data_IF_365650620478
#
_entry.id   IF_365650620478
#
_cell.length_a   1.000
_cell.length_b   1.000
_cell.length_c   1.000
_cell.angle_alpha   90.00
_cell.angle_beta   90.00
_cell.angle_gamma   90.00
#
_symmetry.space_group_name_H-M   'P 1'
#
loop_
_entity.id
_entity.type
_entity.pdbx_description
1 polymer ?
#
# COMPACT_ATOMS: atom_id res chain seq x y z
N UNK A 1 -4.10 39.80 -10.78
CA UNK A 1 -5.69 38.69 -9.91
C UNK A 1 -5.61 37.84 -10.59
N UNK A 2 -5.69 36.50 -11.47
CA UNK A 2 -6.19 35.37 -12.03
C UNK A 2 -6.76 34.37 -11.94
N UNK A 3 -8.09 35.06 -11.54
CA UNK A 3 -9.08 33.99 -11.28
C UNK A 3 -9.08 32.65 -12.10
N UNK A 4 -7.99 31.50 -11.72
CA UNK A 4 -7.85 30.11 -13.26
C UNK A 4 -9.28 29.43 -12.72
N UNK A 5 -10.15 30.00 -13.45
CA UNK A 5 -11.50 29.24 -13.73
C UNK A 5 -11.30 27.63 -14.63
N UNK A 6 -10.18 27.02 -14.29
CA UNK A 6 -10.21 25.87 -15.37
C UNK A 6 -11.45 24.96 -14.79
N UNK A 7 -12.51 24.70 -15.69
CA UNK A 7 -13.08 23.51 -15.49
C UNK A 7 -12.44 22.52 -15.62
N UNK A 8 -12.45 21.84 -15.01
CA UNK A 8 -11.90 20.05 -15.03
C UNK A 8 -13.35 19.01 -15.34
N UNK A 9 -12.98 18.71 -16.49
CA UNK A 9 -13.93 17.81 -17.03
C UNK A 9 -13.85 17.10 -16.18
N UNK A 10 -15.15 16.21 -15.51
CA UNK A 10 -15.47 14.65 -15.24
C UNK A 10 -15.13 13.94 -16.37
N UNK A 11 -14.45 12.67 -16.30
CA UNK A 11 -14.46 11.73 -17.12
C UNK A 11 -14.74 10.51 -16.39
N UNK A 12 -15.60 9.48 -17.36
CA UNK A 12 -15.54 8.34 -16.44
C UNK A 12 -14.84 7.30 -17.24
N UNK A 13 -14.37 6.20 -15.89
CA UNK A 13 -12.76 5.62 -16.64
C UNK A 13 -13.64 4.75 -17.84
N UNK A 14 -12.51 4.05 -18.67
CA UNK A 14 -13.09 3.43 -19.43
C UNK A 14 -13.33 2.05 -18.78
N UNK A 15 -14.15 1.01 -19.20
CA UNK A 15 -14.55 0.08 -18.85
C UNK A 15 -13.23 -1.10 -18.75
N UNK A 16 -12.96 -1.65 -17.86
CA UNK A 16 -11.90 -2.52 -17.50
C UNK A 16 -12.00 -4.12 -17.72
N UNK A 17 -11.63 -5.13 -17.83
CA UNK A 17 -11.84 -6.29 -17.77
C UNK A 17 -11.90 -6.74 -16.47
N UNK A 18 -12.61 -7.33 -16.01
CA UNK A 18 -13.66 -7.78 -14.74
C UNK A 18 -13.78 -9.30 -14.42
N UNK A 19 -13.23 -9.89 -15.59
CA UNK A 19 -14.07 -11.66 -15.21
C UNK A 19 -13.37 -12.16 -13.92
N UNK A 20 -12.36 -12.16 -13.88
CA UNK A 20 -11.46 -12.55 -13.18
C UNK A 20 -11.95 -12.51 -11.03
N UNK A 21 -12.64 -11.40 -11.25
CA UNK A 21 -13.34 -11.06 -9.74
C UNK A 21 -14.79 -11.21 -9.82
N UNK A 22 -15.53 -11.98 -11.07
CA UNK A 22 -16.66 -11.64 -11.31
C UNK A 22 -17.38 -13.48 -10.32
N UNK A 23 -18.27 -12.77 -9.52
CA UNK A 23 -18.57 -13.21 -8.17
C UNK A 23 -17.96 -13.33 -6.86
N UNK A 24 -17.03 -12.49 -6.84
CA UNK A 24 -16.73 -12.51 -5.94
C UNK A 24 -17.05 -11.26 -5.29
N UNK A 25 -17.32 -9.87 -6.12
CA UNK A 25 -17.72 -8.78 -5.71
C UNK A 25 -18.62 -8.12 -6.63
N UNK A 26 -19.54 -7.44 -6.34
CA UNK A 26 -20.54 -6.47 -7.09
C UNK A 26 -20.09 -6.06 -8.40
N UNK A 27 -20.13 -5.81 -9.94
CA UNK A 27 -19.48 -5.19 -10.99
C UNK A 27 -18.66 -3.90 -10.84
N UNK A 28 -19.33 -2.90 -9.86
CA UNK A 28 -19.17 -1.62 -9.79
C UNK A 28 -17.73 -1.46 -9.25
N UNK A 29 -17.83 -2.77 -8.04
CA UNK A 29 -16.99 -2.65 -6.81
C UNK A 29 -15.26 -3.25 -7.51
N UNK A 30 -15.53 -4.39 -8.44
CA UNK A 30 -14.51 -5.25 -9.79
C UNK A 30 -13.91 -4.07 -10.63
N UNK A 31 -14.70 -2.99 -11.20
CA UNK A 31 -13.93 -2.16 -11.83
C UNK A 31 -12.81 -1.22 -11.21
N UNK A 32 -13.47 -0.59 -10.00
CA UNK A 32 -12.62 0.20 -9.06
C UNK A 32 -11.65 -0.35 -8.43
N UNK A 33 -11.57 -2.37 -7.75
CA UNK A 33 -10.07 -2.57 -8.03
C UNK A 33 -9.51 -2.74 -9.21
N UNK A 34 -9.71 -3.15 -10.14
CA UNK A 34 -9.01 -3.99 -11.29
C UNK A 34 -8.20 -2.11 -11.53
N UNK A 35 -8.80 -1.15 -11.47
CA UNK A 35 -8.55 -0.13 -11.70
C UNK A 35 -7.40 0.87 -10.70
N UNK A 36 -7.11 -0.57 -9.47
CA UNK A 36 -6.55 -0.16 -8.35
C UNK A 36 -5.30 -1.22 -8.99
N UNK A 37 -5.37 -2.02 -9.58
CA UNK A 37 -4.32 -3.38 -9.69
C UNK A 37 -4.44 -3.96 -9.13
N UNK A 38 -5.85 -4.68 -8.59
CA UNK A 38 -6.27 -5.97 -7.99
C UNK A 38 -7.04 -6.66 -8.92
N UNK A 39 -6.58 -7.27 -9.66
CA UNK A 39 -7.17 -8.01 -11.05
C UNK A 39 -7.59 -9.52 -10.64
N UNK A 40 -6.82 -9.91 -9.54
CA UNK A 40 -6.87 -11.29 -9.18
C UNK A 40 -8.01 -11.79 -7.46
N UNK A 41 -9.01 -12.98 -7.58
CA UNK A 41 -9.19 -13.03 -6.53
C UNK A 41 -8.30 -13.20 -5.15
N UNK A 42 -6.73 -13.60 -5.70
CA UNK A 42 -5.68 -13.76 -4.84
C UNK A 42 -5.51 -12.18 -4.18
N UNK A 43 -5.35 -11.74 -5.22
CA UNK A 43 -4.58 -10.13 -4.64
C UNK A 43 -5.82 -9.68 -3.93
N UNK A 44 -7.22 -9.60 -4.22
CA UNK A 44 -8.15 -9.61 -3.28
C UNK A 44 -8.52 -9.71 -1.88
N UNK A 45 -8.15 -11.13 -1.80
CA UNK A 45 -8.13 -12.05 -0.65
C UNK A 45 -7.02 -11.32 0.32
N UNK A 46 -5.65 -11.03 0.08
CA UNK A 46 -4.25 -10.12 0.44
C UNK A 46 -4.77 -8.67 0.76
N UNK A 47 -5.82 -8.52 -0.11
CA UNK A 47 -6.50 -7.06 0.45
C UNK A 47 -7.33 -7.01 1.52
N UNK A 48 -8.12 -7.90 1.90
CA UNK A 48 -9.27 -8.11 2.78
C UNK A 48 -8.84 -8.68 4.42
N UNK A 49 -7.64 -9.81 3.93
CA UNK A 49 -7.28 -10.16 4.77
C UNK A 49 -5.89 -10.59 5.09
N UNK A 50 -5.38 -9.38 4.91
CA UNK A 50 -3.91 -9.01 4.99
C UNK A 50 -3.18 -10.30 5.86
N UNK A 51 -1.73 -10.66 5.59
CA UNK A 51 -0.81 -11.53 6.35
C UNK A 51 -0.93 -10.85 7.80
N UNK A 52 -0.51 -11.29 8.91
CA UNK A 52 -0.72 -10.53 10.29
C UNK A 52 1.35 -10.45 10.26
N UNK A 53 1.66 -11.13 9.14
CA UNK A 53 3.31 -11.19 9.14
C UNK A 53 4.10 -10.31 7.99
N UNK A 54 4.99 -9.43 8.34
CA UNK A 54 5.54 -8.77 6.94
C UNK A 54 5.88 -9.62 5.91
N UNK A 55 5.43 -8.98 4.89
CA UNK A 55 5.60 -9.72 3.62
C UNK A 55 7.30 -9.94 2.96
N UNK A 56 8.06 -9.33 3.97
CA UNK A 56 9.04 -9.41 4.21
C UNK A 56 10.37 -9.40 5.31
N UNK A 57 11.57 -9.99 5.08
CA UNK A 57 12.23 -9.85 6.68
C UNK A 57 12.85 -8.29 6.70
N UNK A 58 12.29 -7.99 7.99
CA UNK A 58 12.97 -6.68 8.26
C UNK A 58 14.62 -6.52 7.97
N UNK A 59 15.01 -7.48 8.34
CA UNK A 59 16.71 -7.77 8.32
C UNK A 59 17.55 -7.31 7.22
N UNK A 60 16.48 -7.87 6.53
CA UNK A 60 16.92 -7.30 4.39
C UNK A 60 17.03 -5.98 4.26
N UNK A 61 16.40 -4.72 4.65
CA UNK A 61 16.38 -3.55 4.52
C UNK A 61 17.97 -3.66 5.31
N UNK A 62 18.15 -2.59 3.82
CA UNK A 62 19.58 -2.08 3.64
C UNK A 62 20.23 -1.23 4.70
N UNK A 63 21.59 -1.62 5.53
CA UNK A 63 22.26 -0.74 6.92
C UNK A 63 21.32 -1.30 7.84
N UNK A 64 20.02 -1.94 8.22
CA UNK A 64 19.52 -2.83 8.75
C UNK A 64 20.31 -3.00 10.75
N UNK A 65 21.39 -3.94 10.35
CA UNK A 65 22.56 -4.50 11.18
C UNK A 65 22.79 -3.17 12.17
N UNK A 66 23.14 -2.18 11.03
CA UNK A 66 24.30 -0.68 11.80
C UNK A 66 22.84 0.16 12.20
N UNK A 67 21.71 0.15 12.11
CA UNK A 67 20.85 0.71 12.69
C UNK A 67 20.53 -0.08 13.71
N UNK A 68 20.31 -1.75 13.78
CA UNK A 68 20.22 -2.10 15.39
C UNK A 68 20.95 -2.02 16.23
N UNK A 69 22.83 -2.51 15.76
CA UNK A 69 23.80 -2.03 16.39
C UNK A 69 23.75 -0.13 17.26
N UNK A 70 23.12 0.31 16.52
CA UNK A 70 23.53 1.42 16.95
C UNK A 70 22.03 1.90 18.13
N UNK A 71 21.11 1.13 17.91
CA UNK A 71 19.79 1.08 19.02
C UNK A 71 20.51 0.24 19.98
N UNK A 72 20.69 -0.95 20.32
CA UNK A 72 21.48 -1.14 21.32
C UNK A 72 22.49 -1.27 22.17
N UNK A 73 23.44 -0.33 21.50
CA UNK A 73 24.34 0.37 22.30
C UNK A 73 23.93 1.56 22.92
N UNK A 74 22.63 2.33 22.26
CA UNK A 74 22.32 3.48 22.86
C UNK A 74 21.35 3.33 24.26
N UNK A 75 20.81 2.02 24.13
CA UNK A 75 19.70 1.34 24.93
C UNK A 75 21.19 1.06 26.61
N UNK A 76 22.00 0.13 26.04
CA UNK A 76 23.24 -0.06 26.81
C UNK A 76 23.30 1.02 28.27
N UNK A 77 23.93 2.15 26.59
CA UNK A 77 24.51 3.66 27.54
C UNK A 77 23.27 4.21 28.59
N UNK A 78 22.49 3.57 27.90
CA UNK A 78 21.30 4.77 28.80
C UNK A 78 20.98 6.28 28.39
N UNK A 79 21.10 5.91 26.72
CA UNK A 79 21.34 7.15 25.74
C UNK A 79 19.67 7.65 25.30
N UNK A 80 19.87 8.71 25.27
CA UNK A 80 18.26 9.45 24.53
C UNK A 80 17.77 9.22 23.05
N UNK A 81 16.73 8.65 23.06
CA UNK A 81 16.64 8.66 21.71
C UNK A 81 15.53 9.28 21.06
N UNK A 82 15.50 10.19 20.45
CA UNK A 82 14.70 10.76 19.45
C UNK A 82 14.06 10.51 17.96
N UNK A 83 12.75 10.67 18.14
CA UNK A 83 11.89 9.91 17.03
C UNK A 83 11.34 10.92 16.41
N UNK A 84 11.53 11.11 15.03
CA UNK A 84 11.04 12.08 14.03
C UNK A 84 10.24 12.08 13.11
#
# INVERSE_FOLDING_TARGET
MTIGGGVHPWSLPTTLHTAALSGHVPPAIAQILVKRGIETPQALDLLLDPPHKLPYDPLRISGMDIALRRLYAAVNNGERVGIF
#
